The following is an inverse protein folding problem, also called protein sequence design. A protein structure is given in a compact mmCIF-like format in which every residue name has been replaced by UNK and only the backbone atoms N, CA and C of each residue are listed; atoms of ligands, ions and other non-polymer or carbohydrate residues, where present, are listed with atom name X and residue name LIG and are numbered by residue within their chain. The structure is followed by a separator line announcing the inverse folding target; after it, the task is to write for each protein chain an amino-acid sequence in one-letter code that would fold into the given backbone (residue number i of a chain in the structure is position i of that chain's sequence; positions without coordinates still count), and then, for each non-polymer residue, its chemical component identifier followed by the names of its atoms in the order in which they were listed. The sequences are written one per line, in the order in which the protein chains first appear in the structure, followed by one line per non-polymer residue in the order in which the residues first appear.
data_IF_318608710403
#
_entry.id   IF_318608710403
#
_cell.length_a   1.000
_cell.length_b   1.000
_cell.length_c   1.000
_cell.angle_alpha   90.00
_cell.angle_beta   90.00
_cell.angle_gamma   90.00
#
_symmetry.space_group_name_H-M   'P 1'
#
loop_
_entity.id
_entity.type
_entity.pdbx_description
1 polymer ?
#
# COMPACT_ATOMS: atom_id res chain seq x y z
N UNK A 1 -4.19 -9.51 9.96
CA UNK A 1 -4.03 -9.68 8.03
C UNK A 1 -4.71 -8.11 7.75
N UNK A 2 -5.61 -7.79 8.40
CA UNK A 2 -6.00 -6.62 7.81
C UNK A 2 -5.74 -5.18 8.35
N UNK A 3 -4.58 -4.89 8.93
CA UNK A 3 -3.72 -3.81 9.11
C UNK A 3 -2.79 -3.82 8.15
N UNK A 4 -1.92 -4.75 7.80
CA UNK A 4 -1.11 -5.18 6.46
C UNK A 4 -1.72 -5.30 5.20
N UNK A 5 -3.02 -4.95 5.28
CA UNK A 5 -4.08 -5.30 3.76
C UNK A 5 -3.90 -3.74 3.37
N UNK A 6 -4.33 -3.35 5.13
CA UNK A 6 -4.85 -1.87 4.33
C UNK A 6 -3.17 -0.59 4.41
N UNK A 7 -1.97 -1.41 4.94
CA UNK A 7 -1.34 -0.67 4.78
C UNK A 7 -0.29 -1.15 2.93
N UNK A 8 -0.78 -2.57 2.68
CA UNK A 8 -0.87 -2.63 1.48
C UNK A 8 -1.38 -1.68 0.17
N UNK A 9 -2.75 -1.34 0.84
CA UNK A 9 -3.71 -0.78 -0.26
C UNK A 9 -3.18 0.97 -0.56
N UNK A 10 -2.68 1.53 1.11
CA UNK A 10 -2.04 2.78 1.06
C UNK A 10 -0.76 3.11 0.48
N UNK A 11 -0.14 1.99 0.19
CA UNK A 11 1.03 1.83 -0.38
C UNK A 11 1.12 1.77 -2.18
N UNK A 12 0.24 1.10 -3.00
CA UNK A 12 -0.01 1.28 -3.92
C UNK A 12 -0.93 2.37 -4.31
N UNK A 13 -2.17 2.78 -3.34
CA UNK A 13 -2.43 3.87 -3.66
C UNK A 13 -1.67 5.33 -3.90
N UNK A 14 -0.46 5.18 -2.98
CA UNK A 14 0.72 6.21 -3.20
C UNK A 14 1.66 5.79 -4.33
N UNK A 15 1.73 4.50 -5.12
CA UNK A 15 2.30 4.49 -6.00
C UNK A 15 1.77 4.70 -7.36
N UNK A 16 0.67 4.68 -7.39
CA UNK A 16 -0.13 5.32 -8.65
C UNK A 16 0.27 7.42 -8.55
N UNK A 17 -0.47 7.36 -7.16
CA UNK A 17 0.08 8.95 -7.33
C UNK A 17 1.30 9.15 -7.72
N UNK A 18 2.34 8.69 -7.21
CA UNK A 18 3.84 8.75 -7.40
C UNK A 18 3.77 8.94 -9.36
N UNK A 19 3.34 7.86 -9.73
CA UNK A 19 3.27 7.81 -11.58
C UNK A 19 2.80 8.96 -11.75
N UNK A 20 1.65 9.85 -11.39
CA UNK A 20 0.98 11.05 -12.06
C UNK A 20 1.60 12.56 -11.95
N UNK A 21 2.09 12.38 -10.01
CA UNK A 21 3.15 13.38 -9.83
C UNK A 21 4.43 13.99 -10.19
N UNK A 22 5.06 12.62 -10.55
CA UNK A 22 6.37 12.75 -10.86
C UNK A 22 6.81 11.66 -12.35
N UNK A 23 6.77 12.48 -13.25
CA UNK A 23 7.23 11.83 -14.53
C UNK A 23 8.55 11.29 -14.86
N UNK A 24 8.92 10.06 -14.02
CA UNK A 24 10.43 9.20 -14.66
C UNK A 24 9.25 8.14 -14.99
N UNK A 25 9.38 7.50 -16.19
CA UNK A 25 9.25 6.09 -17.02
C UNK A 25 10.01 5.50 -16.46
N UNK A 26 11.27 5.79 -16.04
CA UNK A 26 11.94 4.19 -15.89
C UNK A 26 12.12 3.54 -14.92
N UNK A 27 11.20 4.67 -13.36
CA UNK A 27 10.80 3.92 -12.48
C UNK A 27 10.07 2.58 -12.33
N UNK A 28 10.85 1.86 -11.61
CA UNK A 28 9.72 0.78 -10.93
C UNK A 28 8.68 0.98 -10.24
N UNK A 29 7.04 0.90 -10.50
CA UNK A 29 6.41 0.92 -9.34
C UNK A 29 6.16 -0.10 -8.54
N UNK A 30 5.96 0.40 -7.09
CA UNK A 30 5.81 -0.54 -5.80
C UNK A 30 5.15 -2.07 -6.66
N UNK A 31 4.06 -2.11 -6.86
CA UNK A 31 3.57 -3.40 -7.30
C UNK A 31 4.26 -4.36 -8.30
N UNK A 32 4.87 -3.60 -9.21
CA UNK A 32 5.78 -4.55 -10.13
C UNK A 32 7.07 -4.36 -9.40
N UNK A 33 7.75 -3.86 -8.38
CA UNK A 33 8.91 -4.36 -7.33
C UNK A 33 8.34 -5.81 -6.47
N UNK A 34 7.19 -5.37 -6.29
CA UNK A 34 6.75 -6.58 -5.39
C UNK A 34 6.22 -7.87 -5.87
N UNK A 35 5.77 -7.67 -7.08
CA UNK A 35 5.58 -8.93 -8.29
C UNK A 35 6.96 -9.83 -8.67
N UNK A 36 7.98 -9.05 -8.49
CA UNK A 36 9.16 -9.55 -8.87
C UNK A 36 9.68 -10.44 -7.39
N UNK A 37 10.10 -10.04 -6.47
CA UNK A 37 10.00 -10.48 -5.24
C UNK A 37 8.90 -11.25 -4.43
N UNK A 38 7.97 -11.37 -4.95
CA UNK A 38 7.29 -12.43 -4.57
C UNK A 38 7.22 -13.96 -5.45
N UNK A 39 7.56 -13.51 -6.56
CA UNK A 39 7.90 -14.72 -7.74
C UNK A 39 9.38 -15.00 -7.75
N UNK A 40 10.48 -14.56 -7.18
CA UNK A 40 11.57 -15.07 -6.59
C UNK A 40 11.36 -15.83 -4.91
N UNK A 41 10.39 -16.00 -4.64
CA UNK A 41 10.66 -16.49 -3.19
C UNK A 41 9.04 -17.33 -3.40
N UNK A 42 8.28 -18.11 -3.45
CA UNK A 42 6.93 -18.52 -3.62
C UNK A 42 6.20 -18.71 -2.27
N UNK A 43 7.27 -19.41 -1.45
CA UNK A 43 7.33 -20.26 -0.07
C UNK A 43 5.91 -19.79 0.98
N UNK A 44 5.91 -18.35 0.50
CA UNK A 44 4.86 -17.61 1.46
C UNK A 44 3.64 -17.71 1.18
N UNK A 45 3.53 -18.04 -0.30
CA UNK A 45 1.53 -17.70 -0.81
C UNK A 45 1.56 -18.97 -1.94
N UNK A 46 2.46 -19.39 -2.14
CA UNK A 46 2.37 -20.46 -3.71
C UNK A 46 1.30 -21.90 -2.76
N UNK A 47 1.29 -22.21 -1.82
CA UNK A 47 0.46 -23.54 -1.12
C UNK A 47 -1.06 -22.92 -1.21
N UNK A 48 -0.87 -21.07 -0.98
CA UNK A 48 -2.16 -20.44 -0.50
C UNK A 48 -3.47 -20.24 -1.99
N UNK A 49 -2.48 -20.30 -2.80
CA UNK A 49 -3.17 -19.45 -4.37
C UNK A 49 -2.82 -20.31 -5.30
N UNK A 50 -4.00 -21.42 -5.72
CA UNK A 50 -4.51 -22.39 -6.43
C UNK A 50 -4.92 -21.28 -7.83
N UNK A 51 -4.92 -21.90 -9.00
CA UNK A 51 -5.04 -21.69 -9.89
C UNK A 51 -4.07 -21.47 -11.38
N UNK A 52 -4.79 -20.57 -12.06
CA UNK A 52 -3.41 -19.94 -13.53
C UNK A 52 -2.26 -18.95 -13.13
N UNK A 53 -1.41 -18.47 -13.74
CA UNK A 53 -0.41 -17.52 -12.75
C UNK A 53 -1.09 -16.36 -13.22
N UNK A 54 -1.99 -15.95 -13.94
CA UNK A 54 -2.86 -14.88 -14.05
C UNK A 54 -3.98 -14.57 -12.51
N UNK A 55 -4.51 -15.19 -11.93
CA UNK A 55 -5.41 -15.54 -11.09
C UNK A 55 -4.31 -15.92 -9.72
N UNK A 56 -3.42 -16.42 -9.87
CA UNK A 56 -2.67 -16.26 -8.57
C UNK A 56 -1.81 -14.89 -8.79
N UNK A 57 -1.04 -14.02 -9.87
CA UNK A 57 -0.76 -12.43 -10.13
C UNK A 57 -2.22 -11.69 -8.98
N UNK A 58 -3.75 -12.01 -9.60
CA UNK A 58 -4.67 -11.27 -8.60
C UNK A 58 -4.50 -11.47 -7.27
N UNK A 59 -4.55 -13.42 -6.96
CA UNK A 59 -4.14 -13.33 -5.61
C UNK A 59 -2.81 -12.49 -4.94
N UNK A 60 -1.72 -12.57 -5.29
CA UNK A 60 -0.47 -12.05 -4.74
C UNK A 60 -0.69 -10.88 -4.30
N UNK A 61 -1.29 -9.63 -5.17
CA UNK A 61 -1.51 -8.32 -4.71
C UNK A 61 -2.62 -8.25 -4.25
N UNK A 62 -3.63 -8.55 -3.97
CA UNK A 62 -5.47 -8.35 -4.25
C UNK A 62 -6.02 -8.91 -2.95
N UNK A 63 -5.62 -10.81 -2.71
CA UNK A 63 -6.06 -11.68 -1.95
C UNK A 63 -5.76 -11.43 -0.16
N UNK A 64 -7.05 -11.38 0.34
CA UNK A 64 -7.76 -10.48 1.83
C UNK A 64 -6.58 -11.84 2.80
N UNK A 65 -6.02 -12.95 1.97
CA UNK A 65 -5.17 -13.88 2.72
C UNK A 65 -4.11 -12.75 3.08
N UNK A 66 -3.61 -12.29 2.46
CA UNK A 66 -2.43 -11.08 2.35
C UNK A 66 -1.49 -11.11 2.96
N UNK A 67 -0.85 -12.39 1.70
CA UNK A 67 0.51 -13.55 1.91
C UNK A 67 1.46 -12.42 1.84
N UNK A 68 1.04 -11.26 0.70
CA UNK A 68 2.67 -10.29 0.50
C UNK A 68 3.18 -9.87 1.99
N UNK A 69 2.49 -9.89 3.00
CA UNK A 69 2.86 -9.37 4.21
C UNK A 69 4.44 -9.54 5.08
N UNK A 70 4.56 -11.24 3.92
CA UNK A 70 5.58 -11.45 4.71
C UNK A 70 7.18 -11.34 3.70
N UNK A 71 6.77 -10.40 2.75
CA UNK A 71 7.55 -10.12 1.74
C UNK A 71 8.11 -8.57 2.60
N UNK A 72 7.27 -8.01 2.87
CA UNK A 72 7.40 -6.69 3.64
C UNK A 72 9.07 -6.46 4.19
N UNK A 73 9.35 -7.10 5.16
CA UNK A 73 10.73 -7.29 6.18
C UNK A 73 11.93 -7.25 5.28
N UNK A 74 11.27 -7.78 3.60
CA UNK A 74 12.88 -8.44 3.05
C UNK A 74 13.72 -6.99 2.66
N UNK A 75 14.52 -7.32 2.31
CA UNK A 75 15.99 -5.85 2.19
C UNK A 75 15.71 -4.87 0.52
N UNK A 76 14.70 -5.74 -0.22
CA UNK A 76 14.40 -5.29 -1.71
C UNK A 76 12.85 -4.80 -1.66
N UNK A 77 12.12 -5.21 -0.44
CA UNK A 77 11.07 -4.66 -0.42
C UNK A 77 10.98 -3.13 0.35
N UNK A 78 11.96 -3.25 1.27
CA UNK A 78 12.08 -2.03 2.20
C UNK A 78 12.77 -0.87 1.03
N UNK A 79 14.02 -1.42 0.34
CA UNK A 79 14.34 -0.28 -0.96
C UNK A 79 13.28 0.70 -1.68
N UNK A 80 12.32 -0.66 -2.18
CA UNK A 80 11.35 -0.38 -3.20
C UNK A 80 9.88 0.97 -2.69
N UNK A 81 9.72 0.46 -1.23
CA UNK A 81 8.61 1.00 -0.33
C UNK A 81 9.80 2.61 0.05
N UNK A 82 10.99 2.77 0.37
CA UNK A 82 11.41 4.17 0.62
C UNK A 82 11.77 4.99 -0.55
N UNK A 83 11.88 3.95 -1.37
CA UNK A 83 12.52 4.85 -3.41
C UNK A 83 11.30 5.46 -3.24
N UNK A 84 9.68 5.14 -3.45
CA UNK A 84 8.31 5.57 -3.41
C UNK A 84 8.19 6.71 -2.69
N UNK A 85 8.27 6.23 -1.16
CA UNK A 85 8.39 7.73 0.02
C UNK A 85 9.53 8.87 -0.64
N UNK A 86 10.48 8.64 -0.84
CA UNK A 86 11.42 9.70 -1.20
C UNK A 86 10.87 10.03 -2.30
N UNK A 87 10.38 9.57 -3.48
CA UNK A 87 9.53 10.37 -4.80
C UNK A 87 8.51 11.34 -3.86
N UNK A 88 7.84 10.47 -3.25
CA UNK A 88 6.71 11.91 -2.72
C UNK A 88 7.13 12.76 -2.20
N UNK A 89 8.17 12.61 -1.36
CA UNK A 89 8.95 13.23 -0.29
C UNK A 89 7.47 14.52 0.57
N UNK A 90 8.34 15.50 1.10
CA UNK A 90 7.09 16.00 2.30
C UNK A 90 6.94 16.92 1.08
N UNK A 91 6.51 16.94 0.00
CA UNK A 91 4.93 17.41 -0.49
C UNK A 91 3.83 17.26 -0.32
N UNK A 92 2.75 17.84 -0.42
CA UNK A 92 1.36 17.77 0.09
C UNK A 92 0.86 17.43 -1.12
N UNK A 93 0.23 16.02 -1.56
CA UNK A 93 -0.32 15.21 -2.30
C UNK A 93 -1.65 15.96 -2.58
N UNK A 94 -2.21 16.25 -3.58
CA UNK A 94 -3.48 16.59 -3.87
C UNK A 94 -4.53 16.40 -3.31
N UNK A 95 -5.33 16.63 -2.93
CA UNK A 95 -6.60 16.41 -2.17
C UNK A 95 -7.65 15.14 -3.25
N UNK A 96 -7.47 16.33 -4.67
CA UNK A 96 -7.94 15.12 -5.32
C UNK A 96 -7.55 13.65 -5.59
N UNK A 97 -6.23 13.19 -5.55
CA UNK A 97 -5.72 12.13 -6.01
C UNK A 97 -5.89 11.24 -4.94
N UNK A 98 -6.20 12.13 -3.41
CA UNK A 98 -6.22 11.14 -2.20
C UNK A 98 -7.38 10.68 -2.13
N UNK A 99 -8.69 11.51 -2.42
CA UNK A 99 -9.99 11.12 -2.73
C UNK A 99 -10.04 10.08 -4.14
N UNK A 100 -9.29 9.77 -4.84
CA UNK A 100 -9.45 8.67 -6.01
C UNK A 100 -8.30 7.69 -6.06
N UNK A 101 -7.57 7.57 -5.32
CA UNK A 101 -6.65 6.76 -4.73
C UNK A 101 -6.17 5.97 -3.22
N UNK A 102 -6.78 6.80 -2.70
CA UNK A 102 -7.25 6.82 -0.81
C UNK A 102 -8.50 7.41 -0.50
N UNK A 103 -9.27 7.07 -1.46
CA UNK A 103 -11.25 7.91 -0.85
C UNK A 103 -11.42 7.72 0.39
N UNK A 104 -10.75 6.29 1.17
CA UNK A 104 -10.64 5.82 2.75
C UNK A 104 -10.77 7.32 3.72
N UNK A 105 -9.20 7.75 3.29
CA UNK A 105 -8.84 9.00 4.23
C UNK A 105 -9.23 10.13 3.80
N UNK A 106 -10.15 10.55 2.65
CA UNK A 106 -10.56 11.51 2.21
C UNK A 106 -11.41 12.54 3.37
N UNK A 107 -12.10 12.02 3.90
CA UNK A 107 -12.81 12.77 4.84
C UNK A 107 -12.06 13.22 5.84
N UNK A 108 -10.68 12.33 6.36
CA UNK A 108 -10.12 12.59 7.68
C UNK A 108 -8.96 13.78 7.14
N UNK A 109 -8.69 13.81 5.55
CA UNK A 109 -8.10 14.77 5.43
C UNK A 109 -8.50 16.02 5.17
N UNK A 110 -9.57 16.26 4.40
CA UNK A 110 -10.69 17.13 3.89
C UNK A 110 -10.86 17.56 5.85
N UNK A 111 -11.19 16.90 6.94
CA UNK A 111 -11.24 17.85 8.45
C UNK A 111 -10.10 17.78 9.22
N UNK A 112 -8.90 17.87 8.54
CA UNK A 112 -7.54 18.23 8.90
C UNK A 112 -6.71 17.35 9.55
N UNK A 113 -7.70 16.37 10.22
CA UNK A 113 -6.81 15.02 11.28
C UNK A 113 -5.60 14.34 10.40
N UNK A 114 -5.96 13.98 9.14
CA UNK A 114 -4.92 13.02 8.26
C UNK A 114 -3.90 14.38 7.66
N UNK A 115 -2.63 14.74 7.76
CA UNK A 115 -2.02 15.71 6.85
C UNK A 115 -1.88 14.68 5.51
N UNK A 116 -2.03 15.55 4.03
CA UNK A 116 -1.59 14.71 3.07
C UNK A 116 -0.32 14.40 2.22
N UNK A 117 0.33 13.49 3.58
CA UNK A 117 1.91 13.76 3.19
C UNK A 117 1.95 12.11 2.85
N UNK A 118 2.67 11.52 2.50
CA UNK A 118 2.62 10.24 2.05
C UNK A 118 3.14 9.42 3.48
N UNK A 119 3.60 9.59 4.52
CA UNK A 119 3.89 8.79 5.59
C UNK A 119 2.45 8.88 6.43
N UNK A 120 2.05 10.44 6.68
CA UNK A 120 0.62 10.44 7.38
C UNK A 120 -0.44 10.03 6.91
N UNK A 121 -0.17 9.52 5.53
CA UNK A 121 -1.65 8.97 4.89
C UNK A 121 -1.27 7.32 5.16
N UNK A 122 -0.36 6.87 5.20
CA UNK A 122 0.04 4.95 5.42
C UNK A 122 -0.38 4.86 7.24
N UNK A 123 0.30 5.75 8.03
CA UNK A 123 -0.21 5.71 9.62
C UNK A 123 -1.47 6.14 9.15
N UNK A 124 -2.56 7.01 8.89
CA UNK A 124 -3.79 7.15 8.58
C UNK A 124 -4.46 5.94 8.52
N UNK A 125 -4.16 5.24 7.46
CA UNK A 125 -4.82 4.08 6.69
C UNK A 125 -4.61 3.07 7.77
N UNK A 126 -4.13 2.82 8.78
CA UNK A 126 -3.97 1.75 9.42
C UNK A 126 -4.01 2.29 11.02
N UNK A 127 -4.00 3.23 11.37
CA UNK A 127 -5.37 3.65 12.57
C UNK A 127 -6.70 3.93 12.12
N UNK A 128 -7.22 3.86 10.66
CA UNK A 128 -8.91 3.56 10.42
C UNK A 128 -9.05 2.16 10.80
N UNK A 129 -7.74 1.39 10.54
CA UNK A 129 -8.78 0.16 11.24
C UNK A 129 -8.49 0.01 12.24
N UNK A 130 -7.14 0.04 13.21
CA UNK A 130 -7.24 0.37 14.19
C UNK A 130 -8.83 0.83 14.90
N UNK A 131 -9.29 1.79 14.52
CA UNK A 131 -10.22 2.38 15.23
C UNK A 131 -11.44 1.93 15.26
N UNK A 132 -11.89 0.56 14.03
CA UNK A 132 -12.50 0.11 14.04
C UNK A 132 -12.99 -1.31 15.20
N UNK A 133 -11.85 -1.58 15.82
CA UNK A 133 -11.67 -2.30 17.11
C UNK A 133 -11.66 -1.45 18.15
N UNK A 134 -11.06 -0.21 18.24
CA UNK A 134 -11.65 0.80 19.97
C UNK A 134 -12.98 0.75 19.50
N UNK A 135 -13.25 1.31 18.75
CA UNK A 135 -14.76 1.84 18.76
C UNK A 135 -15.97 0.04 19.45
N UNK A 136 -15.04 -0.77 18.40
CA UNK A 136 -15.93 -2.21 19.24
C UNK A 136 -15.71 -2.96 20.32
N UNK A 137 -14.58 -2.13 21.04
CA UNK A 137 -14.04 -2.87 22.05
C UNK A 137 -14.19 -1.26 23.27
N UNK A 138 -15.15 -0.35 23.26
CA UNK A 138 -15.11 0.70 24.04
C UNK A 138 -13.77 1.50 24.30
N UNK A 139 -12.40 1.53 23.80
CA UNK A 139 -11.34 1.73 24.06
C UNK A 139 -11.27 3.31 23.31
#
# INVERSE_FOLDING_TARGET
PWLTFALRQALYGLSHIADILVSDPSRESLPAAMERIMLASLDNWQQYYPGTPDEQRVQRHFSFSDRIRYYWPTPEAQRATRTLLDVLSEKDIPRPLISQYLGQLDAEVAAGRVKPLAHELLIGSITRVLDIYADATGQ
#
